data_IF_589520064652
#
_entry.id   IF_589520064652
#
_cell.length_a   1.000
_cell.length_b   1.000
_cell.length_c   1.000
_cell.angle_alpha   90.00
_cell.angle_beta   90.00
_cell.angle_gamma   90.00
#
_symmetry.space_group_name_H-M   'P 1'
#
loop_
_entity.id
_entity.type
_entity.pdbx_description
1 polymer ?
#
# COMPACT_ATOMS: atom_id res chain seq x y z
N UNK A 1 -31.45 -1.81 -25.42
CA UNK A 1 -32.06 -0.39 -25.12
C UNK A 1 -32.11 -0.41 -24.02
N UNK A 2 -31.32 0.96 -23.70
CA UNK A 2 -31.91 1.69 -22.28
C UNK A 2 -33.00 2.78 -22.06
N UNK A 3 -33.86 2.86 -21.54
CA UNK A 3 -34.86 3.57 -21.10
C UNK A 3 -34.28 5.22 -21.35
N UNK A 4 -35.02 6.27 -21.85
CA UNK A 4 -35.09 7.48 -22.17
C UNK A 4 -34.71 8.29 -20.40
N UNK A 5 -34.94 7.47 -19.61
CA UNK A 5 -35.05 8.20 -17.79
C UNK A 5 -33.42 7.71 -17.48
N UNK A 6 -33.15 6.72 -18.02
CA UNK A 6 -31.65 6.02 -17.42
C UNK A 6 -30.66 7.34 -17.48
N UNK A 7 -30.21 8.00 -15.89
CA UNK A 7 -29.29 8.76 -16.18
C UNK A 7 -27.82 7.91 -16.22
N UNK A 8 -26.98 8.00 -17.01
CA UNK A 8 -25.55 8.06 -16.92
C UNK A 8 -24.64 8.83 -16.52
N UNK A 9 -23.54 8.36 -15.44
CA UNK A 9 -22.81 8.87 -14.83
C UNK A 9 -21.54 9.64 -15.73
N UNK A 10 -20.71 10.16 -15.26
CA UNK A 10 -19.54 11.08 -16.04
C UNK A 10 -18.36 9.31 -15.42
N UNK A 11 -18.85 8.97 -14.72
CA UNK A 11 -17.82 8.18 -13.24
C UNK A 11 -16.97 8.84 -13.37
N UNK A 12 -15.82 8.17 -12.35
CA UNK A 12 -14.59 8.68 -11.76
C UNK A 12 -13.45 7.65 -11.77
N UNK A 13 -12.51 7.69 -11.20
CA UNK A 13 -11.60 6.85 -11.11
C UNK A 13 -11.46 6.55 -9.49
N UNK A 14 -10.78 4.90 -9.70
CA UNK A 14 -11.33 3.83 -9.15
C UNK A 14 -10.58 3.82 -7.45
N UNK A 15 -9.27 5.08 -7.12
CA UNK A 15 -9.20 5.57 -6.08
C UNK A 15 -10.18 7.10 -5.43
N UNK A 16 -10.71 7.25 -6.33
CA UNK A 16 -11.81 8.53 -6.30
C UNK A 16 -13.13 7.85 -5.97
N UNK A 17 -13.28 6.78 -6.51
CA UNK A 17 -14.46 6.00 -5.87
C UNK A 17 -14.38 5.75 -4.66
N UNK A 18 -13.22 4.89 -4.42
CA UNK A 18 -12.91 4.08 -3.51
C UNK A 18 -12.50 5.03 -2.06
N UNK A 19 -12.27 6.36 -1.99
CA UNK A 19 -12.41 7.35 -1.13
C UNK A 19 -13.51 7.23 -0.71
N UNK A 20 -14.39 7.66 -1.38
CA UNK A 20 -16.31 7.80 -1.17
C UNK A 20 -16.50 6.73 -0.62
N UNK A 21 -16.48 5.58 -1.06
CA UNK A 21 -16.97 4.06 -0.25
C UNK A 21 -16.35 3.83 0.83
N UNK A 22 -15.07 4.18 1.14
CA UNK A 22 -14.47 4.10 2.37
C UNK A 22 -14.88 5.37 3.16
N UNK A 23 -15.29 6.47 2.85
CA UNK A 23 -15.83 7.77 3.44
C UNK A 23 -14.92 8.65 3.61
N UNK A 24 -13.73 9.13 3.03
CA UNK A 24 -12.68 9.30 2.77
C UNK A 24 -12.68 10.54 2.13
N UNK A 25 -13.68 11.09 2.29
CA UNK A 25 -14.15 12.91 2.27
C UNK A 25 -13.94 13.38 2.92
N UNK A 26 -13.17 13.85 3.91
CA UNK A 26 -13.20 15.05 5.07
C UNK A 26 -11.78 14.64 5.72
N UNK A 27 -10.81 15.86 5.92
CA UNK A 27 -9.55 15.96 6.72
C UNK A 27 -9.38 14.80 7.65
N UNK A 28 -8.83 14.16 7.91
CA UNK A 28 -7.98 13.39 8.56
C UNK A 28 -8.29 11.51 8.82
N UNK A 29 -8.78 11.82 7.28
CA UNK A 29 -9.28 10.11 7.15
C UNK A 29 -8.19 9.73 6.12
N UNK A 30 -7.46 8.96 6.09
CA UNK A 30 -6.44 8.40 4.74
C UNK A 30 -7.19 6.69 4.65
N UNK A 31 -7.13 6.46 3.39
CA UNK A 31 -7.39 5.20 2.85
C UNK A 31 -5.76 4.46 2.14
N UNK A 32 -5.73 2.98 2.84
CA UNK A 32 -4.76 2.52 2.27
C UNK A 32 -5.35 1.77 1.47
N UNK A 33 -5.58 1.17 0.39
CA UNK A 33 -5.88 -0.15 -0.85
C UNK A 33 -4.70 -0.74 -0.75
N UNK A 34 -5.04 -2.00 -1.04
CA UNK A 34 -3.86 -3.31 -0.83
C UNK A 34 -4.23 -3.96 -1.85
N UNK A 35 -3.93 -4.19 -2.62
CA UNK A 35 -3.51 -4.91 -4.27
C UNK A 35 -2.24 -5.37 -4.72
N UNK A 36 -1.98 -5.74 -5.56
CA UNK A 36 -0.95 -6.08 -6.15
C UNK A 36 -0.32 -5.07 -6.02
N UNK A 37 -0.20 -3.89 -6.31
CA UNK A 37 0.50 -2.76 -5.57
C UNK A 37 -0.51 -2.12 -4.50
N UNK A 38 -0.34 -0.80 -3.95
CA UNK A 38 -0.52 -0.10 -3.11
C UNK A 38 -1.09 1.02 -2.76
N UNK A 39 -1.81 1.74 -2.45
CA UNK A 39 -2.03 3.01 -2.21
C UNK A 39 -2.71 3.67 -0.69
N UNK A 40 -1.82 4.83 -0.91
CA UNK A 40 -2.26 6.06 -0.01
C UNK A 40 -2.57 7.00 -0.42
N UNK A 41 -4.29 7.54 0.05
CA UNK A 41 -4.56 8.42 -0.51
C UNK A 41 -5.52 9.03 0.88
N UNK A 42 -5.92 10.78 0.88
CA UNK A 42 -6.16 11.41 1.65
C UNK A 42 -6.78 12.34 1.03
N UNK A 43 -8.34 12.76 1.90
CA UNK A 43 -8.82 14.23 0.93
C UNK A 43 -7.93 15.22 1.55
N UNK A 44 -8.31 16.22 0.80
CA UNK A 44 -7.61 17.77 0.93
C UNK A 44 -8.38 19.19 0.75
N UNK A 45 -8.30 19.86 1.18
CA UNK A 45 -9.51 20.87 0.63
C UNK A 45 -8.54 21.68 -0.33
N UNK A 46 -6.98 21.80 -0.21
CA UNK A 46 -6.45 22.22 -1.41
C UNK A 46 -5.45 21.24 -1.88
N UNK A 47 -4.42 21.87 -2.79
CA UNK A 47 -3.64 20.83 -3.69
C UNK A 47 -2.58 20.47 -3.01
N UNK A 48 -1.90 19.35 -2.43
CA UNK A 48 -1.07 19.16 -2.20
C UNK A 48 0.18 19.34 -3.15
N UNK A 49 1.53 19.69 -2.89
CA UNK A 49 2.24 19.53 -3.98
C UNK A 49 3.54 18.89 -3.61
N UNK A 50 3.65 17.88 -3.87
CA UNK A 50 5.05 17.17 -3.64
C UNK A 50 5.99 17.58 -4.53
N UNK A 51 7.33 18.22 -4.12
CA UNK A 51 8.57 18.50 -4.65
C UNK A 51 9.48 17.09 -5.01
N UNK A 52 9.01 16.45 -4.42
CA UNK A 52 10.04 15.30 -4.53
C UNK A 52 9.27 13.66 -6.11
N UNK A 53 8.15 14.48 -6.40
CA UNK A 53 7.39 13.94 -6.84
C UNK A 53 6.68 12.10 -6.10
N UNK A 54 6.66 11.82 -5.30
CA UNK A 54 5.92 10.71 -5.05
C UNK A 54 5.09 10.32 -4.07
N UNK A 55 3.98 11.92 -3.65
CA UNK A 55 2.77 12.35 -3.75
C UNK A 55 1.95 12.83 -5.30
N UNK A 56 1.52 12.16 -5.67
CA UNK A 56 0.54 13.10 -7.04
C UNK A 56 -0.58 13.80 -6.21
N UNK A 57 -1.05 14.84 -6.77
CA UNK A 57 -2.18 15.52 -6.32
C UNK A 57 -2.85 15.36 -7.41
N UNK A 58 -3.88 14.69 -7.12
CA UNK A 58 -5.08 14.59 -7.73
C UNK A 58 -6.19 14.91 -7.28
N UNK A 59 -6.97 15.68 -8.36
CA UNK A 59 -8.92 16.08 -7.78
C UNK A 59 -9.28 14.94 -6.82
N UNK A 60 -10.23 14.92 -6.06
CA UNK A 60 -11.30 14.24 -5.77
C UNK A 60 -12.51 14.04 -6.82
N UNK A 61 -13.16 13.62 -6.24
CA UNK A 61 -15.07 13.24 -6.99
C UNK A 61 -16.18 14.19 -6.28
N UNK A 62 -15.28 14.80 -5.09
CA UNK A 62 -16.26 15.90 -4.31
C UNK A 62 -16.10 17.44 -4.66
N UNK A 63 -15.08 17.46 -5.82
CA UNK A 63 -14.78 19.15 -5.97
C UNK A 63 -13.49 19.40 -4.89
N UNK A 64 -13.02 18.11 -4.42
CA UNK A 64 -11.57 18.75 -3.52
C UNK A 64 -10.54 17.86 -4.22
N UNK A 65 -9.51 17.86 -3.36
CA UNK A 65 -7.92 17.41 -3.89
C UNK A 65 -7.73 16.37 -2.79
N UNK A 66 -6.97 15.13 -3.52
CA UNK A 66 -7.11 14.17 -3.66
C UNK A 66 -5.43 13.79 -3.44
N UNK A 67 -4.69 14.09 -2.65
CA UNK A 67 -3.19 13.66 -2.76
C UNK A 67 -2.88 11.92 -2.58
N UNK A 68 -2.59 11.77 -3.49
CA UNK A 68 -2.01 9.46 -3.68
C UNK A 68 -0.54 9.57 -3.69
N UNK A 69 0.04 8.49 -2.70
CA UNK A 69 1.29 7.92 -2.71
C UNK A 69 0.89 6.78 -3.38
N UNK A 70 1.83 5.59 -4.15
CA UNK A 70 1.68 4.16 -5.01
C UNK A 70 2.94 3.64 -4.61
N UNK A 71 2.90 2.43 -3.80
CA UNK A 71 3.63 1.77 -4.04
C UNK A 71 3.48 1.12 -4.97
N UNK A 72 4.63 0.07 -5.85
CA UNK A 72 4.37 -1.08 -6.41
C UNK A 72 4.47 -2.26 -6.00
N UNK A 73 4.91 -2.56 -4.81
CA UNK A 73 4.80 -4.04 -4.47
C UNK A 73 4.47 -4.20 -2.94
N UNK A 74 3.29 -4.68 -3.21
CA UNK A 74 2.54 -4.93 -1.87
C UNK A 74 2.09 -6.54 -1.89
N UNK A 75 0.97 -7.16 -2.33
CA UNK A 75 0.47 -8.35 -2.52
C UNK A 75 1.40 -8.74 -3.58
N UNK A 76 1.59 -8.24 -4.40
CA UNK A 76 3.19 -8.77 -5.46
C UNK A 76 4.26 -9.29 -5.16
N UNK A 77 4.44 -8.78 -3.50
CA UNK A 77 5.66 -9.60 -2.86
C UNK A 77 5.44 -10.52 -1.89
N UNK A 78 4.49 -10.62 -1.19
CA UNK A 78 3.77 -11.62 -0.20
C UNK A 78 3.40 -12.63 -1.03
N UNK A 79 3.12 -12.55 -2.21
CA UNK A 79 2.55 -13.88 -3.24
C UNK A 79 3.41 -14.58 -4.06
N UNK A 80 4.62 -13.39 -4.03
CA UNK A 80 5.71 -14.04 -4.67
C UNK A 80 6.40 -14.90 -3.73
N UNK A 81 6.66 -14.16 -2.64
CA UNK A 81 7.18 -15.22 -1.43
C UNK A 81 6.59 -16.53 -0.98
N UNK A 82 4.96 -16.30 -1.27
CA UNK A 82 4.23 -17.12 -0.56
C UNK A 82 4.70 -18.44 -1.72
N UNK A 83 4.45 -18.12 -2.91
CA UNK A 83 5.13 -19.41 -4.03
C UNK A 83 6.26 -20.25 -4.14
N UNK A 84 7.30 -19.62 -3.34
CA UNK A 84 8.75 -20.29 -2.94
C UNK A 84 8.24 -21.55 -2.14
N UNK A 85 7.23 -21.08 -1.51
CA UNK A 85 6.79 -22.70 -0.22
C UNK A 85 6.01 -23.15 -1.05
N UNK A 86 5.79 -24.28 -1.77
CA UNK A 86 5.17 -25.20 -2.64
C UNK A 86 3.85 -25.02 -1.16
N UNK A 87 2.49 -25.70 -1.98
CA UNK A 87 1.49 -26.22 -1.64
C UNK A 87 1.31 -24.83 -0.56
N UNK A 88 1.15 -23.82 0.07
CA UNK A 88 1.40 -22.97 1.03
C UNK A 88 -0.27 -22.06 0.42
N UNK A 89 -1.16 -22.26 1.21
CA UNK A 89 -2.19 -21.48 1.48
C UNK A 89 -2.16 -20.01 1.43
N UNK A 90 -2.91 -19.30 1.78
CA UNK A 90 -2.62 -18.01 2.34
C UNK A 90 -2.91 -18.04 3.65
N UNK A 91 -3.62 -18.55 4.28
CA UNK A 91 -4.36 -19.55 5.74
C UNK A 91 -2.75 -19.99 6.19
N UNK A 92 -2.27 -20.68 5.60
CA UNK A 92 -1.07 -21.24 6.63
C UNK A 92 0.21 -20.11 6.06
N UNK A 93 0.41 -19.42 5.11
CA UNK A 93 1.40 -18.14 5.02
C UNK A 93 1.27 -17.34 6.54
N UNK A 94 0.21 -16.88 6.28
CA UNK A 94 -0.53 -15.90 7.60
C UNK A 94 -0.07 -16.66 8.94
N UNK A 95 -0.64 -18.12 8.92
CA UNK A 95 -0.25 -18.57 10.96
C UNK A 95 1.17 -18.62 10.69
N UNK A 96 2.07 -18.92 9.65
CA UNK A 96 3.39 -19.17 9.80
C UNK A 96 4.18 -17.87 10.12
N UNK A 97 4.06 -16.77 9.60
CA UNK A 97 4.37 -15.30 9.56
C UNK A 97 3.75 -14.98 11.35
N UNK A 98 2.78 -15.28 11.46
CA UNK A 98 2.14 -15.01 13.27
C UNK A 98 3.03 -15.63 14.20
N UNK A 99 3.64 -16.71 13.93
CA UNK A 99 4.40 -17.49 14.78
C UNK A 99 5.59 -16.89 15.24
N UNK A 100 6.20 -15.41 14.19
CA UNK A 100 7.74 -15.44 14.58
C UNK A 100 6.60 -13.62 15.14
N UNK A 101 8.16 -13.36 15.81
CA UNK A 101 7.80 -11.82 17.12
C UNK A 101 8.08 -10.86 15.57
N UNK A 102 7.31 -9.51 16.05
CA UNK A 102 7.88 -8.52 15.02
C UNK A 102 9.39 -8.37 15.39
N UNK A 103 9.61 -7.72 13.96
CA UNK A 103 10.62 -7.59 13.47
C UNK A 103 12.05 -8.51 12.54
N UNK A 104 10.97 -10.06 12.68
CA UNK A 104 11.70 -11.02 11.97
C UNK A 104 12.66 -11.74 12.72
N UNK A 105 13.20 -11.68 13.57
CA UNK A 105 14.61 -11.72 14.81
C UNK A 105 15.42 -11.40 13.78
N UNK A 106 15.55 -9.43 12.98
CA UNK A 106 16.45 -9.69 12.56
C UNK A 106 16.57 -9.47 10.87
N UNK A 107 15.38 -10.52 10.53
CA UNK A 107 15.60 -10.52 8.89
C UNK A 107 14.70 -9.46 8.07
N UNK A 108 15.16 -8.69 7.21
CA UNK A 108 14.33 -7.70 6.79
C UNK A 108 14.41 -7.80 5.04
N UNK A 109 13.30 -7.71 4.84
CA UNK A 109 13.16 -7.82 3.03
C UNK A 109 12.53 -6.33 2.60
N UNK A 110 13.66 -5.97 1.79
CA UNK A 110 13.40 -4.67 1.31
C UNK A 110 12.61 -4.97 0.12
N UNK A 111 11.26 -4.17 -0.33
CA UNK A 111 10.32 -5.03 -1.13
C UNK A 111 10.49 -4.52 -2.90
N UNK A 112 11.61 -4.26 -3.37
CA UNK A 112 10.96 -3.25 -4.44
C UNK A 112 11.92 -4.37 -5.55
N UNK A 113 10.71 -5.41 -5.38
CA UNK A 113 11.08 -6.43 -6.65
C UNK A 113 11.02 -5.54 -8.06
N UNK A 114 9.78 -4.81 -8.32
CA UNK A 114 9.31 -4.01 -9.52
C UNK A 114 10.03 -2.84 -9.87
N UNK A 115 11.34 -2.30 -8.84
CA UNK A 115 11.09 -0.87 -8.72
C UNK A 115 10.20 -0.08 -7.62
N UNK A 116 10.08 1.03 -7.43
CA UNK A 116 8.86 1.19 -6.50
C UNK A 116 9.56 3.16 -6.84
N UNK A 117 8.02 4.00 -6.53
CA UNK A 117 7.85 4.46 -6.76
C UNK A 117 7.44 5.54 -5.79
N UNK A 118 6.68 5.02 -4.70
CA UNK A 118 7.40 5.74 -3.60
C UNK A 118 7.73 4.51 -2.09
N UNK A 119 9.45 5.07 -2.19
CA UNK A 119 10.27 6.10 -2.49
C UNK A 119 10.30 6.21 -4.22
N UNK A 120 10.93 7.11 -4.68
CA UNK A 120 11.23 7.06 -5.87
C UNK A 120 12.51 6.45 -6.48
N UNK A 121 12.40 5.25 -6.48
CA UNK A 121 13.69 4.00 -7.15
C UNK A 121 12.80 3.36 -8.44
N UNK A 122 12.80 3.79 -9.37
CA UNK A 122 12.20 3.15 -10.44
C UNK A 122 13.06 1.86 -11.41
N UNK A 123 14.11 1.85 -10.48
CA UNK A 123 15.36 0.88 -10.87
C UNK A 123 15.37 0.00 -9.96
N UNK A 124 15.00 0.20 -8.31
CA UNK A 124 14.87 -0.11 -7.45
C UNK A 124 15.01 -2.40 -7.51
N UNK A 125 16.00 -3.07 -6.65
CA UNK A 125 15.30 -4.55 -6.44
C UNK A 125 15.81 -4.87 -4.70
N UNK A 126 14.50 -5.81 -4.86
CA UNK A 126 14.59 -6.35 -3.41
C UNK A 126 15.87 -6.58 -2.53
N UNK A 127 15.66 -6.82 -1.52
CA UNK A 127 16.78 -7.20 -0.52
C UNK A 127 16.81 -7.70 0.62
N UNK A 128 17.06 -8.75 1.00
CA UNK A 128 17.36 -9.74 2.27
C UNK A 128 18.31 -9.35 2.81
N UNK A 129 17.87 -8.95 3.99
CA UNK A 129 19.16 -8.14 5.23
C UNK A 129 19.10 -9.16 6.65
N UNK A 130 20.04 -9.47 6.94
CA UNK A 130 19.94 -10.27 8.19
C UNK A 130 19.78 -11.29 8.47
N UNK A 131 20.62 -11.94 7.30
CA UNK A 131 20.08 -13.53 7.08
C UNK A 131 21.10 -14.32 8.58
N UNK A 132 20.71 -14.79 9.12
CA UNK A 132 21.20 -16.01 10.29
C UNK A 132 20.94 -17.33 10.33
N UNK A 133 21.88 -18.08 10.52
CA UNK A 133 21.22 -19.76 10.88
C UNK A 133 19.90 -19.92 11.33
N UNK A 134 19.75 -18.68 12.40
CA UNK A 134 18.13 -18.90 13.10
C UNK A 134 17.26 -18.66 12.43
N UNK A 135 16.89 -17.18 11.60
CA UNK A 135 16.11 -17.19 11.13
C UNK A 135 15.90 -17.06 9.49
N UNK A 136 16.49 -18.03 8.93
CA UNK A 136 16.34 -18.34 7.76
C UNK A 136 15.60 -19.35 7.05
N UNK A 137 14.09 -19.05 7.66
CA UNK A 137 13.07 -20.42 7.50
C UNK A 137 12.29 -19.57 6.79
N UNK A 138 10.82 -20.39 6.46
CA UNK A 138 9.65 -19.95 5.61
C UNK A 138 8.90 -19.13 6.37
N UNK A 139 8.84 -19.36 7.69
CA UNK A 139 7.74 -18.39 8.94
C UNK A 139 8.64 -16.84 8.99
N UNK A 140 9.84 -17.03 9.03
CA UNK A 140 10.42 -15.95 9.18
C UNK A 140 10.60 -14.89 7.81
N UNK A 141 10.69 -15.93 6.56
CA UNK A 141 10.72 -14.89 5.01
C UNK A 141 9.05 -14.49 4.83
N UNK A 142 8.42 -15.32 5.65
CA UNK A 142 6.76 -14.66 5.15
C UNK A 142 6.29 -13.06 6.12
N UNK A 143 7.27 -13.19 7.49
CA UNK A 143 7.01 -12.31 8.06
C UNK A 143 7.85 -11.39 7.74
N UNK A 144 9.25 -11.18 7.29
CA UNK A 144 9.93 -10.16 6.92
C UNK A 144 9.02 -9.51 5.73
N UNK A 145 8.54 -10.77 4.58
CA UNK A 145 7.75 -9.63 3.35
C UNK A 145 6.53 -9.17 3.39
N UNK A 146 5.75 -9.55 4.64
CA UNK A 146 4.46 -8.48 5.20
C UNK A 146 4.97 -7.43 5.83
N UNK A 147 6.04 -7.56 6.98
CA UNK A 147 6.49 -6.02 7.31
C UNK A 147 6.88 -5.91 6.08
N UNK A 148 8.20 -6.01 5.34
CA UNK A 148 8.61 -5.51 4.35
C UNK A 148 7.95 -3.99 3.64
N UNK A 149 6.12 -4.88 3.17
CA UNK A 149 5.40 -3.99 2.52
C UNK A 149 5.07 -3.31 3.15
N UNK A 150 4.28 -3.15 4.53
CA UNK A 150 4.12 -2.32 5.33
C UNK A 150 4.73 -1.48 5.49
N UNK A 151 6.42 -2.08 5.70
CA UNK A 151 7.00 -0.03 5.83
C UNK A 151 7.23 0.37 4.73
N UNK A 152 6.92 -0.09 3.85
CA UNK A 152 6.92 0.54 2.33
C UNK A 152 5.43 1.69 2.31
N UNK A 153 4.68 1.21 3.12
CA UNK A 153 3.64 1.69 3.16
C UNK A 153 3.84 2.83 4.50
N UNK A 154 4.50 2.75 5.70
CA UNK A 154 4.24 3.54 6.37
C UNK A 154 5.82 4.46 6.05
N UNK A 155 6.49 4.50 5.07
CA UNK A 155 7.38 5.55 4.16
C UNK A 155 6.72 6.77 3.49
N UNK A 156 5.38 5.67 2.48
CA UNK A 156 4.50 6.76 2.28
C UNK A 156 3.67 7.56 2.99
N UNK A 157 3.39 6.84 4.17
CA UNK A 157 2.57 7.83 5.39
C UNK A 157 3.18 8.76 5.76
N UNK A 158 4.57 8.73 6.16
CA UNK A 158 5.49 9.79 6.69
C UNK A 158 5.45 10.94 5.86
N UNK A 159 5.68 10.73 3.72
CA UNK A 159 5.80 11.69 3.03
C UNK A 159 4.30 12.99 2.88
N UNK A 160 3.24 11.89 3.28
CA UNK A 160 1.87 12.78 3.94
C UNK A 160 2.16 13.77 4.71
N UNK A 161 2.33 13.19 6.01
CA UNK A 161 3.22 13.79 6.91
C UNK A 161 3.85 15.16 7.01
N UNK A 162 5.59 14.75 5.94
CA UNK A 162 6.30 16.03 5.94
C UNK A 162 5.33 16.77 4.88
N UNK A 163 4.12 16.45 4.39
CA UNK A 163 3.67 17.64 3.12
C UNK A 163 2.45 18.04 4.35
N UNK A 164 2.46 17.89 5.40
CA UNK A 164 1.23 18.29 6.19
C UNK A 164 0.04 18.07 6.35
N UNK A 165 -0.14 16.66 5.40
CA UNK A 165 -1.20 16.07 5.52
C UNK A 165 -1.20 14.80 6.44
N UNK A 166 -2.32 15.17 7.97
CA UNK A 166 -1.41 14.05 8.84
C UNK A 166 -2.72 13.40 9.36
N UNK A 167 -3.27 12.51 8.76
CA UNK A 167 -4.40 11.42 9.16
C UNK A 167 -4.32 11.02 10.78
N UNK A 168 -5.75 10.86 11.06
CA UNK A 168 -6.09 10.34 12.41
C UNK A 168 -6.60 9.23 12.28
N UNK A 169 -7.09 8.70 11.11
CA UNK A 169 -7.65 7.64 10.74
C UNK A 169 -7.02 7.19 9.61
N UNK A 170 -7.05 5.75 9.71
CA UNK A 170 -6.35 4.75 8.32
C UNK A 170 -7.60 3.77 7.77
N UNK A 171 -8.14 4.07 7.24
CA UNK A 171 -9.07 3.00 6.54
C UNK A 171 -8.68 2.19 5.38
N UNK A 172 -8.83 0.36 5.51
CA UNK A 172 -7.86 -0.69 4.71
C UNK A 172 -9.05 -1.05 3.87
N UNK A 173 -8.67 -1.22 2.55
CA UNK A 173 -9.37 -1.67 1.33
C UNK A 173 -8.59 -2.18 0.86
N UNK A 174 -9.46 -3.48 0.06
CA UNK A 174 -8.48 -4.02 -0.91
C UNK A 174 -8.61 -5.19 -0.33
N UNK A 175 -8.05 -6.27 -0.77
CA UNK A 175 -7.82 -7.81 -1.13
C UNK A 175 -6.37 -8.45 -1.08
N UNK A 176 -5.76 -7.17 -0.18
CA UNK A 176 -4.37 -7.98 0.62
C UNK A 176 -4.14 -7.87 1.75
#
# INVERSE_FOLDING_TARGET
NLSATVTISSGGGDNMMGAIGTGNVRPGIMTASLGTSGTLYAFSPSPVVDPKGEVAAFCDSTGSWMPLACTMNVTLVTELTRKLFKDWSHDQYDAAAATVPAGSDGLLLLPYLAGERTPNLPRGSGLLHGITVKNLTTAHLARAAMEGVTLGLAYGLDRFRALGVNPTEIRITGGG
#
